data_IF_189716736591
#
_entry.id   IF_189716736591
#
_cell.length_a   1.000
_cell.length_b   1.000
_cell.length_c   1.000
_cell.angle_alpha   90.00
_cell.angle_beta   90.00
_cell.angle_gamma   90.00
#
_symmetry.space_group_name_H-M   'P 1'
#
loop_
_entity.id
_entity.type
_entity.pdbx_description
1 polymer ?
#
# COMPACT_ATOMS: atom_id res chain seq x y z
N UNK A 1 17.84 -3.85 -16.52
CA UNK A 1 18.84 -2.86 -16.36
C UNK A 1 20.22 -3.77 -15.73
N UNK A 2 21.43 -3.80 -15.94
CA UNK A 2 22.48 -4.45 -14.43
C UNK A 2 22.81 -3.34 -14.05
N UNK A 3 22.31 -2.92 -12.13
CA UNK A 3 22.91 -2.40 -11.65
C UNK A 3 24.86 -2.22 -11.58
N UNK A 4 25.23 -1.06 -11.07
CA UNK A 4 26.71 -1.52 -10.97
C UNK A 4 27.09 -2.17 -9.67
N UNK A 5 28.48 -3.02 -9.81
CA UNK A 5 28.59 -4.09 -8.56
C UNK A 5 28.77 -3.04 -7.66
N UNK A 6 28.37 -3.88 -6.10
CA UNK A 6 28.25 -2.67 -5.14
C UNK A 6 27.26 -2.07 -4.82
N UNK A 7 26.74 -1.83 -5.75
CA UNK A 7 24.77 -0.90 -5.63
C UNK A 7 24.36 -1.72 -4.67
N UNK A 8 23.75 -1.54 -3.46
CA UNK A 8 22.83 -1.90 -2.82
C UNK A 8 21.32 -1.28 -2.77
N UNK A 9 20.01 -2.29 -3.28
CA UNK A 9 19.21 -1.86 -4.04
C UNK A 9 17.79 -2.10 -3.18
N UNK A 10 17.17 -1.28 -3.28
CA UNK A 10 15.78 -1.36 -2.85
C UNK A 10 14.68 -1.69 -3.55
N UNK A 11 13.72 -3.08 -3.53
CA UNK A 11 12.50 -3.14 -3.72
C UNK A 11 11.21 -2.28 -4.12
N UNK A 12 10.53 -2.05 -4.97
CA UNK A 12 9.54 -0.97 -5.18
C UNK A 12 8.73 -2.02 -5.65
N UNK A 13 7.23 -1.96 -5.28
CA UNK A 13 6.37 -2.91 -5.25
C UNK A 13 4.66 -2.17 -5.38
N UNK A 14 4.57 -2.57 -6.74
CA UNK A 14 2.92 -2.18 -6.77
C UNK A 14 2.22 -2.97 -6.95
N UNK A 15 0.72 -3.15 -6.05
CA UNK A 15 -0.49 -3.90 -6.82
C UNK A 15 -0.91 -3.43 -8.45
N UNK A 16 -1.62 -4.80 -8.49
CA UNK A 16 -2.49 -4.62 -9.86
C UNK A 16 -3.67 -3.61 -9.54
N UNK A 17 -4.26 -2.49 -10.21
CA UNK A 17 -5.30 -2.27 -10.46
C UNK A 17 -6.32 -2.89 -11.23
N UNK A 18 -7.49 -2.12 -10.97
CA UNK A 18 -8.84 -2.89 -11.74
C UNK A 18 -9.66 -1.52 -12.13
N UNK A 19 -10.41 -1.78 -13.52
CA UNK A 19 -11.87 -1.21 -13.68
C UNK A 19 -13.10 -1.24 -12.52
N UNK A 20 -14.02 -0.85 -12.84
CA UNK A 20 -15.22 -0.65 -12.03
C UNK A 20 -16.01 -2.19 -12.75
N UNK A 21 -15.41 -2.62 -13.58
CA UNK A 21 -16.16 -3.88 -14.06
C UNK A 21 -15.02 -5.15 -13.79
N UNK A 22 -13.74 -5.03 -13.14
CA UNK A 22 -12.87 -5.67 -12.61
C UNK A 22 -12.07 -6.47 -13.79
N UNK A 23 -11.49 -5.69 -14.89
CA UNK A 23 -10.69 -5.78 -15.91
C UNK A 23 -9.29 -4.71 -15.37
N UNK A 24 -8.27 -5.82 -15.74
CA UNK A 24 -6.88 -5.19 -15.02
C UNK A 24 -7.13 -3.75 -16.17
N UNK A 25 -6.22 -2.92 -15.45
CA UNK A 25 -5.84 -1.40 -15.60
C UNK A 25 -4.21 -1.52 -16.01
N UNK A 26 -3.64 -0.80 -16.94
CA UNK A 26 -2.47 -0.88 -16.91
C UNK A 26 -1.79 0.42 -16.46
N UNK A 27 -0.74 0.00 -15.56
CA UNK A 27 -0.13 0.89 -14.44
C UNK A 27 1.19 1.03 -15.03
N UNK A 28 1.54 2.60 -15.06
CA UNK A 28 3.02 2.97 -15.57
C UNK A 28 3.43 3.49 -14.25
N UNK A 29 4.90 3.10 -14.10
CA UNK A 29 5.61 4.04 -12.55
C UNK A 29 6.83 4.50 -13.18
N UNK A 30 6.86 5.46 -13.23
CA UNK A 30 8.18 6.54 -13.40
C UNK A 30 9.34 7.04 -11.82
N UNK A 31 10.32 6.69 -11.92
CA UNK A 31 10.85 7.27 -10.85
C UNK A 31 12.13 8.33 -10.95
N UNK A 32 11.99 9.21 -9.78
CA UNK A 32 13.27 9.98 -10.52
C UNK A 32 13.57 10.29 -8.65
N UNK A 33 15.12 10.21 -8.72
CA UNK A 33 15.49 10.59 -7.62
C UNK A 33 15.41 11.75 -7.32
N UNK A 34 15.49 12.57 -6.50
CA UNK A 34 15.50 13.83 -5.46
C UNK A 34 16.42 14.42 -4.81
N UNK A 35 17.40 15.11 -4.67
CA UNK A 35 18.30 15.77 -3.97
C UNK A 35 18.20 17.36 -3.74
N UNK A 36 18.17 17.65 -2.35
CA UNK A 36 17.73 18.56 -1.88
C UNK A 36 16.34 19.61 -2.77
N UNK A 37 15.30 19.11 -2.90
CA UNK A 37 14.18 19.32 -3.80
C UNK A 37 14.37 19.35 -4.76
N UNK A 38 15.03 18.95 -5.81
CA UNK A 38 15.30 19.60 -7.41
C UNK A 38 15.54 17.40 -7.72
N UNK A 39 14.96 17.62 -9.17
CA UNK A 39 15.51 16.28 -9.47
C UNK A 39 17.01 16.01 -9.72
N UNK A 40 17.61 15.18 -8.86
CA UNK A 40 18.90 14.65 -9.31
C UNK A 40 19.43 13.78 -10.38
N UNK A 41 20.78 13.47 -10.84
CA UNK A 41 21.32 13.07 -11.86
C UNK A 41 22.02 12.08 -10.48
N UNK A 42 21.98 10.92 -10.60
CA UNK A 42 22.86 10.06 -9.48
C UNK A 42 24.43 9.39 -10.34
N UNK A 43 25.75 9.52 -10.08
CA UNK A 43 26.59 8.45 -10.92
C UNK A 43 27.40 7.69 -9.69
N UNK A 44 27.34 6.34 -10.41
CA UNK A 44 28.20 5.36 -9.70
C UNK A 44 29.82 5.77 -9.45
N UNK A 45 30.40 6.55 -8.27
CA UNK A 45 31.99 7.26 -8.50
C UNK A 45 32.35 5.86 -8.50
N UNK A 46 32.42 4.90 -8.24
CA UNK A 46 33.67 4.23 -8.77
C UNK A 46 33.71 3.93 -9.97
N UNK A 47 32.76 3.75 -11.17
CA UNK A 47 32.59 3.60 -12.35
C UNK A 47 32.21 5.23 -13.02
N UNK A 48 32.02 5.60 -12.59
CA UNK A 48 31.57 7.21 -13.31
C UNK A 48 30.38 6.82 -13.95
N UNK A 49 29.83 5.77 -13.88
CA UNK A 49 28.15 5.31 -14.47
C UNK A 49 26.89 6.35 -14.01
N UNK A 50 26.45 6.70 -14.97
CA UNK A 50 25.66 7.34 -14.51
C UNK A 50 24.10 6.54 -14.73
N UNK A 51 22.95 6.65 -13.08
CA UNK A 51 22.21 5.93 -13.25
C UNK A 51 20.74 6.62 -13.81
N UNK A 52 20.55 5.81 -14.48
CA UNK A 52 19.14 5.78 -15.14
C UNK A 52 18.08 4.95 -14.62
N UNK A 53 17.30 5.86 -13.96
CA UNK A 53 15.95 4.75 -13.90
C UNK A 53 15.47 4.30 -14.91
N UNK A 54 14.95 2.86 -14.64
CA UNK A 54 13.73 2.74 -15.81
C UNK A 54 12.43 2.86 -15.22
N UNK A 55 11.48 2.95 -16.34
CA UNK A 55 10.15 2.53 -15.79
C UNK A 55 9.92 1.62 -16.27
N UNK A 56 8.41 1.29 -15.09
CA UNK A 56 8.10 0.23 -14.95
C UNK A 56 6.60 0.41 -15.97
N UNK A 57 6.46 -0.60 -16.83
CA UNK A 57 4.82 -0.81 -16.58
C UNK A 57 4.33 -2.17 -16.68
N UNK A 58 2.98 -2.35 -15.88
CA UNK A 58 2.53 -3.49 -15.53
C UNK A 58 1.08 -3.40 -15.82
N UNK A 59 0.49 -4.32 -16.10
CA UNK A 59 -0.98 -4.94 -16.19
C UNK A 59 -1.07 -6.82 -15.54
N UNK A 60 -1.57 -6.57 -14.61
CA UNK A 60 -1.42 -8.29 -14.01
C UNK A 60 -3.27 -8.24 -13.38
N UNK A 61 -3.57 -9.77 -13.52
CA UNK A 61 -4.73 -9.81 -12.71
C UNK A 61 -4.89 -9.89 -11.38
N UNK A 62 -6.03 -9.58 -11.09
CA UNK A 62 -6.09 -9.11 -9.22
C UNK A 62 -5.55 -10.08 -8.03
N UNK A 63 -4.86 -9.02 -7.97
CA UNK A 63 -3.99 -9.19 -6.41
C UNK A 63 -2.40 -10.02 -7.14
N UNK A 64 -1.93 -9.66 -8.24
CA UNK A 64 -0.88 -9.82 -9.05
C UNK A 64 -0.10 -8.40 -8.11
N UNK A 65 1.20 -8.46 -8.45
CA UNK A 65 2.46 -7.47 -7.61
C UNK A 65 3.38 -7.16 -8.79
N UNK A 66 3.93 -6.04 -9.36
CA UNK A 66 4.76 -5.89 -9.81
C UNK A 66 6.19 -5.14 -8.81
N UNK A 67 7.62 -5.46 -9.63
CA UNK A 67 8.49 -5.04 -8.79
C UNK A 67 9.84 -4.73 -9.62
N UNK A 68 10.38 -3.77 -9.07
CA UNK A 68 11.17 -3.40 -9.68
C UNK A 68 12.44 -2.92 -8.51
N UNK A 69 13.56 -2.48 -8.80
CA UNK A 69 14.98 -2.35 -7.88
C UNK A 69 15.47 -0.49 -7.99
N UNK A 70 15.61 -0.05 -7.08
CA UNK A 70 16.35 1.35 -7.31
C UNK A 70 17.02 1.00 -6.13
N UNK A 71 18.45 2.26 -6.26
CA UNK A 71 19.38 2.00 -5.13
C UNK A 71 19.10 3.04 -3.90
N UNK A 72 20.05 2.25 -2.77
CA UNK A 72 19.68 2.52 -1.56
C UNK A 72 20.28 4.02 -1.53
N UNK A 73 19.51 4.97 -1.05
CA UNK A 73 19.68 6.43 -0.60
C UNK A 73 20.98 6.60 0.43
N UNK A 74 20.86 5.57 1.39
CA UNK A 74 21.86 6.08 2.65
C UNK A 74 23.04 5.48 2.36
N UNK A 75 23.47 4.66 1.20
CA UNK A 75 24.39 4.02 0.36
C UNK A 75 25.43 5.05 0.33
N UNK A 76 27.03 4.79 0.52
CA UNK A 76 28.18 5.47 -0.24
C UNK A 76 27.77 5.03 -1.41
N UNK A 77 28.85 6.22 -1.82
CA UNK A 77 29.50 5.77 -3.57
C UNK A 77 28.32 6.46 -4.37
N UNK A 78 27.83 7.11 -3.93
CA UNK A 78 27.28 8.21 -5.29
C UNK A 78 27.43 9.72 -5.11
N UNK A 79 27.81 9.72 -6.32
CA UNK A 79 27.86 11.18 -6.67
C UNK A 79 26.48 11.75 -7.48
N UNK A 80 26.59 13.48 -6.87
CA UNK A 80 25.38 14.69 -7.72
C UNK A 80 26.28 14.85 -9.51
N UNK A 81 25.28 15.40 -10.08
CA UNK A 81 26.10 15.94 -11.50
C UNK A 81 27.58 16.62 -11.09
N UNK A 82 27.25 17.56 -10.59
CA UNK A 82 28.11 17.86 -10.23
C UNK A 82 30.00 17.61 -9.33
N UNK A 83 29.72 16.43 -9.13
CA UNK A 83 30.55 15.52 -8.57
C UNK A 83 30.86 15.82 -7.02
N UNK A 84 29.56 16.25 -6.12
CA UNK A 84 29.60 16.15 -4.79
C UNK A 84 29.21 14.61 -4.36
N UNK A 85 29.29 14.09 -3.20
CA UNK A 85 28.86 12.87 -2.40
C UNK A 85 26.90 13.08 -2.99
N UNK A 86 26.60 12.14 -3.04
CA UNK A 86 24.96 11.94 -3.10
C UNK A 86 24.60 10.95 -1.77
N UNK A 87 24.09 11.28 -0.99
CA UNK A 87 23.52 10.67 0.07
C UNK A 87 22.05 11.13 0.71
N UNK A 88 21.28 10.43 0.82
CA UNK A 88 20.11 10.70 1.83
C UNK A 88 18.88 11.28 0.68
N UNK A 89 19.18 11.00 -0.73
CA UNK A 89 18.27 11.51 -1.58
C UNK A 89 17.07 11.10 -0.92
N UNK A 90 16.00 11.67 -1.93
CA UNK A 90 14.06 11.10 -1.54
C UNK A 90 14.13 10.79 -3.47
N UNK A 91 13.08 9.99 -3.44
CA UNK A 91 12.36 9.88 -4.91
C UNK A 91 10.94 9.99 -4.88
N UNK A 92 10.63 11.02 -5.94
CA UNK A 92 9.49 10.88 -6.28
C UNK A 92 8.75 10.13 -7.88
N UNK A 93 8.15 9.33 -7.57
CA UNK A 93 7.49 8.12 -8.39
C UNK A 93 5.88 9.04 -8.77
N UNK A 94 6.03 9.29 -10.33
CA UNK A 94 4.91 9.16 -10.66
C UNK A 94 4.41 8.17 -11.58
N UNK A 95 2.73 7.99 -11.08
CA UNK A 95 2.32 6.81 -11.01
C UNK A 95 1.17 7.07 -11.94
N UNK A 96 0.56 6.55 -12.89
CA UNK A 96 -0.36 6.30 -13.83
C UNK A 96 -1.18 5.04 -13.65
N UNK A 97 -2.37 5.54 -13.71
CA UNK A 97 -2.98 4.05 -13.93
C UNK A 97 -4.03 4.11 -14.93
N UNK A 98 -4.11 3.88 -15.92
CA UNK A 98 -5.33 3.93 -17.12
C UNK A 98 -5.38 5.28 -17.37
N UNK A 99 -6.16 6.40 -17.13
CA UNK A 99 -6.46 7.89 -17.31
C UNK A 99 -5.79 8.87 -15.94
N UNK A 100 -5.73 8.27 -14.58
CA UNK A 100 -5.41 8.64 -13.29
C UNK A 100 -3.83 8.69 -13.68
N UNK A 101 -3.54 9.98 -12.72
CA UNK A 101 -2.16 9.95 -12.70
C UNK A 101 -1.73 10.86 -11.35
N UNK A 102 -1.05 10.37 -10.76
CA UNK A 102 -0.34 10.83 -9.12
C UNK A 102 0.69 11.09 -9.18
N UNK A 103 1.19 11.77 -7.68
CA UNK A 103 2.82 11.65 -7.72
C UNK A 103 3.12 11.13 -6.32
N UNK A 104 3.64 9.98 -5.55
CA UNK A 104 4.07 9.94 -4.65
C UNK A 104 5.74 10.16 -4.39
N UNK A 105 5.87 10.68 -2.92
CA UNK A 105 7.25 10.42 -2.46
C UNK A 105 7.71 10.08 -1.66
N UNK A 106 8.63 9.73 -1.40
CA UNK A 106 9.38 8.45 -0.12
C UNK A 106 10.76 8.61 -0.74
N UNK A 107 11.26 8.13 0.74
CA UNK A 107 12.78 7.80 0.99
C UNK A 107 12.47 6.37 1.60
N UNK A 108 13.17 5.09 0.95
CA UNK A 108 13.74 4.33 2.26
C UNK A 108 14.76 4.50 2.83
N UNK A 109 14.42 3.96 3.97
CA UNK A 109 15.41 4.49 5.24
C UNK A 109 16.79 3.26 5.05
N UNK A 110 17.31 3.24 6.44
CA UNK A 110 18.33 2.25 6.28
C UNK A 110 17.72 0.60 6.57
N UNK A 111 18.14 -0.07 6.61
CA UNK A 111 18.10 -1.59 6.67
C UNK A 111 16.53 -1.72 5.83
N UNK A 112 15.77 -0.36 5.31
CA UNK A 112 14.79 -1.16 4.38
C UNK A 112 14.98 -1.81 2.84
N UNK A 113 14.55 -2.61 2.29
CA UNK A 113 14.68 -3.62 1.19
C UNK A 113 13.35 -3.20 0.58
N UNK A 114 12.45 -2.93 0.76
CA UNK A 114 10.92 -2.88 0.51
C UNK A 114 10.53 -1.63 0.53
N UNK A 115 9.63 -1.22 -0.20
CA UNK A 115 8.58 -0.31 -0.37
C UNK A 115 7.43 -0.33 -1.35
N UNK A 116 6.28 -0.36 -0.61
CA UNK A 116 5.13 -0.56 -1.47
C UNK A 116 4.35 0.70 -1.93
N UNK A 117 4.29 1.01 -3.06
CA UNK A 117 4.01 1.90 -3.49
C UNK A 117 1.99 2.10 -3.33
N UNK A 118 1.55 1.09 -3.08
CA UNK A 118 0.23 1.37 -2.89
C UNK A 118 0.02 1.88 -1.46
N UNK A 119 0.93 1.83 0.08
CA UNK A 119 0.70 2.04 0.91
C UNK A 119 1.35 3.40 0.99
N UNK A 120 2.07 4.35 -0.10
CA UNK A 120 2.69 5.21 0.08
C UNK A 120 1.59 6.75 0.36
N UNK A 121 1.40 8.11 0.52
CA UNK A 121 0.55 8.14 0.35
C UNK A 121 1.03 9.17 -1.12
N UNK A 122 -0.68 10.20 -1.85
CA UNK A 122 0.05 10.81 -2.21
C UNK A 122 -0.05 12.32 -2.23
N UNK A 123 1.10 12.84 -2.45
CA UNK A 123 1.39 13.97 -2.34
C UNK A 123 3.12 14.44 -2.69
N UNK A 124 3.64 15.29 -3.20
CA UNK A 124 4.91 15.62 -2.56
C UNK A 124 4.95 15.82 -0.91
N UNK A 125 5.91 15.16 -0.41
CA UNK A 125 6.83 15.83 0.84
C UNK A 125 7.32 16.35 0.60
N UNK A 126 6.36 17.51 0.84
CA UNK A 126 7.06 19.21 1.11
C UNK A 126 7.31 18.49 2.55
N UNK A 127 8.90 18.85 3.01
CA UNK A 127 9.43 18.93 4.45
C UNK A 127 8.40 20.32 4.44
N UNK A 128 8.11 20.69 6.30
CA UNK A 128 7.58 22.00 6.38
C UNK A 128 8.52 23.04 6.18
N UNK A 129 8.48 23.68 5.05
CA UNK A 129 9.00 24.93 4.63
C UNK A 129 8.35 25.85 5.27
N UNK A 130 8.93 25.91 6.84
CA UNK A 130 8.75 26.94 8.00
C UNK A 130 7.10 27.10 8.58
N UNK A 131 6.72 26.86 9.46
CA UNK A 131 5.24 27.93 9.92
C UNK A 131 5.70 29.49 9.38
N UNK A 132 4.93 29.95 8.89
CA UNK A 132 4.89 31.45 8.80
C UNK A 132 5.51 32.20 9.57
N UNK A 133 7.02 32.48 9.57
CA UNK A 133 7.70 33.75 10.64
C UNK A 133 6.75 34.63 10.30
N UNK A 134 6.05 35.18 11.52
CA UNK A 134 5.63 36.41 11.19
C UNK A 134 6.60 37.20 11.41
N UNK A 135 6.61 38.38 9.89
CA UNK A 135 7.97 39.12 9.95
C UNK A 135 7.65 40.10 11.26
N UNK A 136 9.04 39.78 12.15
CA UNK A 136 9.40 40.80 13.24
C UNK A 136 9.99 42.19 12.79
N UNK A 137 8.82 43.03 12.15
CA UNK A 137 9.62 44.13 11.43
C UNK A 137 10.06 44.89 12.52
N UNK A 138 10.20 44.75 13.66
CA UNK A 138 11.38 45.59 14.90
C UNK A 138 11.38 44.42 16.35
N UNK A 139 12.49 44.46 16.57
CA UNK A 139 12.58 44.24 17.72
C UNK A 139 12.97 45.76 18.34
N UNK A 140 12.71 46.35 19.29
CA UNK A 140 12.91 47.59 19.76
C UNK A 140 12.93 49.25 18.79
N UNK A 141 12.19 49.14 17.72
CA UNK A 141 12.30 50.24 16.72
C UNK A 141 13.29 50.58 16.02
N UNK A 142 14.07 50.24 15.70
CA UNK A 142 15.31 50.20 14.92
C UNK A 142 15.23 49.47 13.44
N UNK A 143 14.59 49.93 12.55
CA UNK A 143 14.55 49.89 11.28
C UNK A 143 16.19 49.78 10.40
N UNK A 144 16.79 49.00 10.23
CA UNK A 144 17.47 49.00 9.65
C UNK A 144 17.91 47.40 9.27
N UNK A 145 18.50 47.07 7.84
CA UNK A 145 18.52 45.43 7.58
C UNK A 145 19.61 44.82 7.85
N UNK A 146 18.60 43.98 8.78
CA UNK A 146 19.85 43.14 9.27
C UNK A 146 20.25 41.90 8.36
N UNK A 147 21.33 42.06 8.08
CA UNK A 147 22.34 40.68 7.26
C UNK A 147 22.25 39.38 8.10
N UNK A 148 21.37 38.77 8.45
CA UNK A 148 21.28 37.21 8.73
C UNK A 148 22.72 36.78 7.91
N UNK A 149 23.99 36.63 8.08
CA UNK A 149 25.04 35.88 8.02
C UNK A 149 24.63 34.80 8.47
N UNK A 150 24.64 33.97 8.11
CA UNK A 150 24.26 32.18 7.77
C UNK A 150 25.40 31.69 9.28
N UNK A 151 24.40 31.28 10.37
CA UNK A 151 24.68 30.90 10.97
C UNK A 151 23.85 29.58 11.61
N UNK A 152 24.21 28.68 10.71
CA UNK A 152 23.57 27.06 10.97
C UNK A 152 22.89 27.15 12.14
N UNK A 153 21.32 27.51 11.99
CA UNK A 153 20.48 27.20 13.37
C UNK A 153 20.53 25.50 13.62
N UNK A 154 21.52 25.33 14.66
CA UNK A 154 21.37 23.57 15.13
C UNK A 154 20.73 22.98 14.75
N UNK A 155 20.34 21.99 14.80
CA UNK A 155 19.45 20.76 14.60
C UNK A 155 17.91 20.84 15.87
N UNK A 156 17.31 21.16 15.64
CA UNK A 156 16.22 21.83 16.82
C UNK A 156 16.27 20.10 17.63
N UNK A 157 15.88 20.66 18.95
CA UNK A 157 15.47 19.85 19.84
C UNK A 157 14.90 18.19 19.22
N UNK A 158 15.28 16.62 19.60
CA UNK A 158 15.07 15.76 19.33
C UNK A 158 13.88 15.05 19.86
N UNK A 159 12.62 14.90 19.46
CA UNK A 159 11.27 14.13 20.46
C UNK A 159 11.94 13.88 21.82
N UNK A 160 13.00 12.66 21.78
CA UNK A 160 13.18 12.54 23.35
C UNK A 160 13.55 13.85 24.29
N UNK A 161 14.69 14.72 23.87
CA UNK A 161 14.82 16.19 24.63
C UNK A 161 13.54 17.06 25.02
N UNK A 162 12.60 17.24 23.77
CA UNK A 162 11.61 17.82 24.15
C UNK A 162 10.32 16.95 25.14
N UNK A 163 10.85 15.48 25.33
CA UNK A 163 9.96 14.86 26.70
C UNK A 163 10.57 14.97 27.51
N UNK A 164 11.90 14.76 28.05
CA UNK A 164 12.83 15.07 28.85
C UNK A 164 12.24 16.61 29.77
N UNK A 165 12.24 17.54 28.64
CA UNK A 165 12.07 19.01 28.95
C UNK A 165 10.74 19.11 29.35
N UNK A 166 9.62 18.37 29.23
CA UNK A 166 8.25 18.10 29.89
C UNK A 166 8.10 17.31 31.07
N UNK A 167 9.31 16.93 31.64
CA UNK A 167 9.12 16.02 32.55
C UNK A 167 9.32 14.46 32.66
N UNK A 168 9.91 13.63 31.36
CA UNK A 168 9.81 12.40 31.12
C UNK A 168 11.29 12.37 32.06
N UNK A 169 11.47 10.99 33.00
CA UNK A 169 12.36 10.75 33.25
C UNK A 169 12.66 9.32 32.99
N UNK A 170 13.52 9.28 32.34
CA UNK A 170 13.86 7.57 31.82
C UNK A 170 15.33 7.91 31.07
N UNK A 171 15.36 6.66 29.97
CA UNK A 171 16.35 6.79 29.11
C UNK A 171 15.71 6.78 27.55
N UNK A 172 16.41 7.49 26.62
CA UNK A 172 15.84 6.97 25.24
C UNK A 172 15.18 5.84 25.06
N UNK A 173 15.64 4.86 25.22
CA UNK A 173 15.07 3.40 24.90
C UNK A 173 13.81 2.90 25.84
N UNK A 174 13.71 3.66 26.87
CA UNK A 174 12.50 3.47 28.12
C UNK A 174 11.14 4.40 27.13
N UNK A 175 11.76 5.72 27.00
CA UNK A 175 10.77 6.52 26.27
C UNK A 175 10.30 5.83 25.03
N UNK A 176 11.00 5.44 23.96
CA UNK A 176 10.43 4.69 22.89
C UNK A 176 9.29 3.61 22.77
N UNK A 177 10.19 2.44 24.33
CA UNK A 177 9.10 1.41 24.83
C UNK A 177 7.80 2.12 25.12
N UNK A 178 8.23 3.61 25.66
CA UNK A 178 6.61 4.07 26.39
C UNK A 178 5.69 4.14 24.97
N UNK A 179 5.91 4.74 24.00
CA UNK A 179 5.71 4.86 22.56
C UNK A 179 4.48 3.95 21.69
N UNK A 180 5.27 2.15 22.33
CA UNK A 180 4.54 1.38 21.94
C UNK A 180 3.50 1.35 22.58
N UNK A 181 2.14 1.54 21.88
CA UNK A 181 0.91 1.28 22.54
C UNK A 181 0.70 -0.26 22.36
N UNK A 182 -0.21 -1.09 23.24
CA UNK A 182 -0.42 -2.20 23.46
C UNK A 182 -1.19 -2.70 22.17
N UNK A 183 -1.14 -3.57 21.35
CA UNK A 183 -1.69 -4.44 20.66
C UNK A 183 -3.13 -4.16 20.82
N UNK A 184 -4.29 -3.72 20.06
CA UNK A 184 -5.39 -3.61 20.07
C UNK A 184 -5.60 -5.24 20.68
N UNK A 185 -6.83 -5.26 21.69
CA UNK A 185 -7.57 -6.94 21.79
C UNK A 185 -8.41 -7.14 20.78
N UNK A 186 -8.27 -8.29 20.45
CA UNK A 186 -9.12 -9.14 19.07
C UNK A 186 -10.88 -8.42 19.02
N UNK A 187 -11.02 -8.27 18.37
CA UNK A 187 -12.48 -8.46 18.09
C UNK A 187 -13.46 -9.56 18.41
N UNK A 188 -14.62 -9.27 18.71
CA UNK A 188 -15.72 -10.28 19.15
C UNK A 188 -15.84 -11.49 17.78
N UNK A 189 -16.20 -12.76 18.26
CA UNK A 189 -16.54 -13.31 17.38
C UNK A 189 -17.60 -13.39 16.83
N UNK A 190 -18.24 -14.41 15.53
CA UNK A 190 -19.31 -14.09 14.91
C UNK A 190 -20.57 -14.87 16.23
N UNK A 191 -19.95 -16.11 17.17
CA UNK A 191 -20.99 -15.92 17.67
C UNK A 191 -20.88 -15.44 18.84
N UNK A 192 -20.48 -14.89 19.73
CA UNK A 192 -20.29 -13.64 20.58
C UNK A 192 -21.23 -12.16 19.94
N UNK A 193 -21.14 -12.10 18.84
CA UNK A 193 -21.67 -11.13 18.24
C UNK A 193 -23.40 -12.10 18.08
N UNK A 194 -23.75 -12.91 17.54
CA UNK A 194 -24.68 -13.87 17.80
C UNK A 194 -25.36 -13.95 19.46
N UNK A 195 -24.66 -13.88 20.27
CA UNK A 195 -25.29 -14.19 21.61
C UNK A 195 -25.72 -12.55 22.28
N UNK A 196 -24.86 -11.26 21.59
CA UNK A 196 -25.12 -10.20 21.72
C UNK A 196 -26.31 -9.36 21.61
N UNK A 197 -26.77 -9.88 20.41
CA UNK A 197 -28.07 -9.76 19.84
C UNK A 197 -29.63 -10.56 20.40
N UNK A 198 -28.89 -11.06 21.89
CA UNK A 198 -30.44 -11.64 22.52
C UNK A 198 -30.49 -13.49 22.35
N UNK A 199 -29.55 -13.95 21.51
CA UNK A 199 -29.54 -15.50 21.23
C UNK A 199 -29.26 -16.24 22.43
N UNK A 200 -29.17 -17.14 22.99
CA UNK A 200 -28.79 -18.20 23.80
C UNK A 200 -28.44 -19.50 22.83
N UNK A 201 -27.78 -20.32 23.27
CA UNK A 201 -27.23 -21.53 22.71
C UNK A 201 -25.74 -21.59 22.86
N UNK A 202 -25.30 -22.97 22.12
CA UNK A 202 -23.94 -23.04 22.07
C UNK A 202 -23.38 -22.55 20.62
N UNK A 203 -22.33 -23.42 20.11
CA UNK A 203 -21.32 -22.89 18.96
C UNK A 203 -21.97 -23.88 18.15
N UNK A 204 -22.75 -25.21 18.51
CA UNK A 204 -23.60 -25.81 17.22
C UNK A 204 -25.08 -25.19 16.89
N UNK A 205 -25.65 -24.29 18.15
CA UNK A 205 -26.71 -24.25 18.15
C UNK A 205 -26.65 -22.86 16.95
N UNK A 206 -25.52 -22.27 16.92
CA UNK A 206 -25.20 -21.34 16.04
C UNK A 206 -25.07 -21.61 14.57
N UNK A 207 -24.54 -22.78 14.14
CA UNK A 207 -23.86 -23.07 13.38
C UNK A 207 -25.32 -23.82 12.25
N UNK A 208 -26.13 -24.14 13.21
CA UNK A 208 -27.19 -24.66 12.64
C UNK A 208 -28.59 -23.22 12.26
N UNK A 209 -28.15 -22.59 13.22
CA UNK A 209 -28.53 -20.94 12.71
C UNK A 209 -28.71 -20.57 11.40
N UNK A 210 -27.19 -21.24 10.95
CA UNK A 210 -27.03 -20.38 9.30
C UNK A 210 -27.26 -21.31 8.44
N UNK A 211 -27.57 -22.47 9.04
CA UNK A 211 -28.23 -23.43 7.89
C UNK A 211 -29.65 -23.39 7.14
N UNK A 212 -29.38 -22.59 5.81
CA UNK A 212 -30.66 -22.66 4.65
C UNK A 212 -31.44 -23.20 5.08
N UNK A 213 -32.73 -23.68 4.97
CA UNK A 213 -33.65 -24.40 4.81
C UNK A 213 -33.21 -25.95 3.88
N UNK A 214 -33.45 -26.85 3.64
CA UNK A 214 -33.26 -27.68 2.42
C UNK A 214 -33.90 -27.43 1.54
N UNK A 215 -33.36 -27.27 0.05
CA UNK A 215 -33.98 -27.07 -1.18
C UNK A 215 -35.45 -27.92 -1.17
N UNK A 216 -36.04 -28.02 -1.84
CA UNK A 216 -37.38 -28.80 -2.65
C UNK A 216 -36.66 -29.10 -3.75
N UNK A 217 -36.60 -30.86 -2.98
CA UNK A 217 -36.68 -32.18 -3.86
C UNK A 217 -37.23 -31.61 -5.28
N UNK A 218 -36.26 -31.85 -6.58
CA UNK A 218 -36.41 -31.67 -7.84
C UNK A 218 -37.64 -32.38 -8.36
N UNK A 219 -38.26 -32.16 -9.59
CA UNK A 219 -39.39 -32.93 -9.98
C UNK A 219 -38.71 -34.05 -10.81
N UNK A 220 -39.51 -35.17 -10.50
CA UNK A 220 -38.96 -36.23 -10.84
C UNK A 220 -39.25 -36.37 -12.88
N UNK A 221 -37.89 -36.98 -13.40
CA UNK A 221 -38.35 -36.66 -15.02
C UNK A 221 -38.48 -38.43 -15.07
N UNK A 222 -39.33 -38.65 -16.39
CA UNK A 222 -39.99 -39.87 -16.71
C UNK A 222 -38.99 -39.41 -18.54
N UNK A 223 -38.42 -40.70 -18.73
CA UNK A 223 -38.29 -40.98 -19.91
C UNK A 223 -38.76 -41.96 -20.91
N UNK A 224 -39.64 -41.68 -21.69
CA UNK A 224 -40.28 -42.58 -22.40
C UNK A 224 -39.46 -43.30 -23.57
N UNK A 225 -39.99 -44.61 -23.62
CA UNK A 225 -39.08 -45.46 -24.86
C UNK A 225 -39.67 -45.02 -26.30
N UNK A 226 -38.83 -45.23 -27.12
CA UNK A 226 -39.34 -44.68 -28.80
C UNK A 226 -40.50 -45.26 -29.32
N UNK A 227 -41.90 -44.69 -29.86
CA UNK A 227 -42.81 -45.26 -30.17
C UNK A 227 -43.91 -45.12 -28.76
N UNK A 228 -43.92 -45.10 -27.69
CA UNK A 228 -44.60 -44.94 -26.30
C UNK A 228 -45.09 -43.58 -26.24
N UNK A 229 -46.50 -43.33 -26.39
CA UNK A 229 -47.20 -41.33 -25.87
C UNK A 229 -47.34 -41.59 -24.63
N UNK A 230 -47.29 -40.30 -24.40
CA UNK A 230 -48.17 -39.77 -22.61
C UNK A 230 -49.15 -40.58 -22.41
N UNK A 231 -50.04 -41.52 -22.93
CA UNK A 231 -50.86 -41.98 -22.04
C UNK A 231 -50.62 -43.23 -21.84
N UNK A 232 -49.05 -44.25 -22.43
CA UNK A 232 -48.35 -45.30 -21.66
C UNK A 232 -47.69 -45.18 -20.13
N UNK A 233 -47.97 -44.00 -19.45
CA UNK A 233 -46.81 -43.48 -18.12
C UNK A 233 -47.17 -44.52 -17.64
N UNK A 234 -45.78 -44.98 -17.03
CA UNK A 234 -45.50 -46.57 -16.09
C UNK A 234 -46.74 -46.22 -14.88
N UNK A 235 -46.92 -47.88 -14.49
CA UNK A 235 -47.76 -47.66 -13.08
C UNK A 235 -46.96 -47.54 -11.78
N UNK A 236 -47.34 -45.96 -11.59
CA UNK A 236 -46.80 -45.82 -9.93
C UNK A 236 -45.56 -44.43 -9.97
N UNK A 237 -46.17 -43.52 -11.61
CA UNK A 237 -45.36 -42.53 -11.86
C UNK A 237 -46.08 -41.02 -10.66
N UNK A 238 -45.24 -40.60 -10.06
CA UNK A 238 -45.38 -39.98 -8.99
C UNK A 238 -46.21 -38.61 -10.04
N UNK A 239 -47.33 -38.01 -9.48
CA UNK A 239 -47.96 -36.79 -10.00
C UNK A 239 -47.61 -35.66 -9.84
N UNK A 240 -47.17 -35.19 -11.32
CA UNK A 240 -46.46 -34.12 -11.36
C UNK A 240 -45.38 -33.96 -12.15
N UNK A 241 -44.66 -35.72 -12.28
CA UNK A 241 -43.48 -36.25 -13.57
C UNK A 241 -43.49 -35.33 -14.35
N UNK A 242 -42.00 -34.62 -15.00
CA UNK A 242 -41.77 -34.07 -15.98
C UNK A 242 -41.68 -34.93 -17.09
N UNK A 243 -42.73 -35.72 -17.65
CA UNK A 243 -42.48 -36.51 -19.14
C UNK A 243 -42.01 -36.02 -20.66
N UNK A 244 -40.84 -36.45 -20.90
CA UNK A 244 -39.93 -36.47 -22.26
C UNK A 244 -40.15 -37.66 -22.77
N UNK A 245 -40.20 -37.83 -24.12
CA UNK A 245 -40.18 -38.70 -25.35
C UNK A 245 -39.21 -38.42 -25.99
N UNK A 246 -38.20 -40.03 -25.87
CA UNK A 246 -37.07 -40.37 -26.75
C UNK A 246 -37.61 -40.04 -28.32
N UNK A 247 -36.41 -38.78 -28.95
CA UNK A 247 -36.66 -38.86 -30.35
C UNK A 247 -36.29 -39.69 -31.25
N UNK A 248 -36.42 -40.45 -32.14
CA UNK A 248 -35.31 -41.43 -32.45
C UNK A 248 -34.46 -41.09 -33.36
#
# INVERSE_FOLDING_TARGET
MAWPAGVQLVAINVGSSLNFFGDPLPIKVNVTPVLGGQAARLIWSATGQTIVLGQMEFTGDPGSIASFTIPNPDQPGFIDGAGNTARNWSYSATVTVGNQTWVQAFQPVTGQTEIDLDMVQDGQITAPTSAPTPDVTSVNGMTGAVVLSGDGGGDGLSAYEVAVNNGFVGTESEWLASLNGDPGGDGLSAYDVWISLGNVGTETDFINSLKGATGDAGTPIVILAPGETELDVPPGTPDGALIFTRDA
#
